data_IF_583879080834
#
_entry.id   IF_583879080834
#
_cell.length_a   1.000
_cell.length_b   1.000
_cell.length_c   1.000
_cell.angle_alpha   90.00
_cell.angle_beta   90.00
_cell.angle_gamma   90.00
#
_symmetry.space_group_name_H-M   'P 1'
#
loop_
_entity.id
_entity.type
_entity.pdbx_description
1 polymer ?
#
# COMPACT_ATOMS: atom_id res chain seq x y z
N UNK A 1 -37.94 -34.08 40.19
CA UNK A 1 -37.14 -34.45 39.21
C UNK A 1 -37.25 -33.30 37.87
N UNK A 2 -36.36 -31.99 38.01
CA UNK A 2 -36.52 -30.57 37.18
C UNK A 2 -35.23 -31.16 36.32
N UNK A 3 -36.62 -31.21 34.70
CA UNK A 3 -35.49 -31.52 33.64
C UNK A 3 -35.43 -30.34 32.93
N UNK A 4 -34.08 -29.45 32.80
CA UNK A 4 -33.60 -28.06 32.37
C UNK A 4 -33.94 -28.76 30.75
N UNK A 5 -34.64 -28.02 30.14
CA UNK A 5 -34.49 -28.24 28.85
C UNK A 5 -33.13 -27.72 28.37
N UNK A 6 -32.67 -28.74 27.32
CA UNK A 6 -31.81 -28.32 26.34
C UNK A 6 -32.38 -27.42 25.75
N UNK A 7 -31.45 -26.11 25.71
CA UNK A 7 -31.27 -24.83 24.67
C UNK A 7 -30.75 -25.31 23.29
N UNK A 8 -31.38 -25.53 22.67
CA UNK A 8 -31.18 -26.43 20.79
C UNK A 8 -30.60 -24.84 20.25
N UNK A 9 -29.29 -24.18 20.00
CA UNK A 9 -28.66 -22.97 19.06
C UNK A 9 -29.06 -23.97 17.80
N UNK A 10 -30.05 -23.25 16.85
CA UNK A 10 -29.83 -23.62 15.34
C UNK A 10 -28.59 -23.52 14.83
N UNK A 11 -27.49 -24.34 14.71
CA UNK A 11 -26.04 -24.14 13.68
C UNK A 11 -26.24 -22.93 12.86
N UNK A 12 -27.47 -22.53 12.58
CA UNK A 12 -27.03 -21.61 11.44
C UNK A 12 -27.18 -19.95 12.02
N UNK A 13 -27.72 -19.95 13.06
CA UNK A 13 -26.97 -18.71 14.12
C UNK A 13 -25.57 -18.49 14.35
N UNK A 14 -24.85 -19.79 15.11
CA UNK A 14 -23.41 -19.86 15.06
C UNK A 14 -22.70 -19.35 13.59
N UNK A 15 -23.25 -20.03 12.22
CA UNK A 15 -23.01 -19.60 10.94
C UNK A 15 -22.75 -18.20 10.99
N UNK A 16 -23.53 -17.51 10.92
CA UNK A 16 -24.37 -16.09 10.85
C UNK A 16 -22.92 -14.98 11.77
N UNK A 17 -23.19 -15.84 13.19
CA UNK A 17 -22.10 -15.17 13.92
C UNK A 17 -20.25 -15.32 13.84
N UNK A 18 -20.08 -16.42 13.30
CA UNK A 18 -18.95 -16.63 13.10
C UNK A 18 -18.29 -15.45 11.07
N UNK A 19 -19.34 -14.86 10.23
CA UNK A 19 -18.93 -14.54 9.24
C UNK A 19 -18.82 -12.85 9.70
N UNK A 20 -19.48 -12.62 10.82
CA UNK A 20 -19.71 -11.52 11.54
C UNK A 20 -18.17 -10.96 12.04
N UNK A 21 -17.44 -11.52 12.30
CA UNK A 21 -16.22 -11.77 13.40
C UNK A 21 -15.26 -12.20 12.23
N UNK A 22 -15.28 -12.52 11.15
CA UNK A 22 -14.23 -12.83 10.06
C UNK A 22 -14.32 -11.40 8.77
N UNK A 23 -14.73 -10.38 8.91
CA UNK A 23 -14.98 -9.25 8.33
C UNK A 23 -13.72 -8.92 7.92
N UNK A 24 -13.02 -9.29 7.08
CA UNK A 24 -11.48 -9.02 6.88
C UNK A 24 -11.58 -7.94 5.53
N UNK A 25 -11.99 -6.77 5.89
CA UNK A 25 -12.23 -5.71 4.79
C UNK A 25 -10.77 -4.97 3.94
N UNK A 26 -10.07 -6.45 3.30
CA UNK A 26 -8.42 -6.20 2.31
C UNK A 26 -9.10 -5.83 1.34
N UNK A 27 -8.37 -4.25 1.33
CA UNK A 27 -8.26 -3.76 -0.22
C UNK A 27 -7.67 -4.66 -0.85
N UNK A 28 -8.35 -5.29 -2.21
CA UNK A 28 -7.80 -5.56 -3.52
C UNK A 28 -7.51 -4.78 -4.36
N UNK A 29 -6.59 -4.65 -4.62
CA UNK A 29 -6.06 -3.80 -5.84
C UNK A 29 -5.24 -4.99 -6.96
N UNK A 30 -5.54 -5.01 -8.14
CA UNK A 30 -5.60 -6.41 -9.21
C UNK A 30 -3.71 -5.94 -9.46
N UNK A 31 -3.36 -7.01 -9.42
CA UNK A 31 -1.80 -7.00 -10.16
C UNK A 31 -0.92 -6.70 -9.03
N UNK A 32 -1.40 -6.47 -7.94
CA UNK A 32 -0.47 -5.84 -7.30
C UNK A 32 0.14 -7.06 -6.14
N UNK A 33 1.07 -7.42 -6.24
CA UNK A 33 1.68 -8.67 -5.36
C UNK A 33 2.74 -8.63 -4.54
N UNK A 34 2.88 -9.61 -3.58
CA UNK A 34 3.80 -9.33 -2.96
C UNK A 34 5.63 -8.74 -3.18
N UNK A 35 5.63 -9.86 -4.85
CA UNK A 35 6.80 -9.40 -5.99
C UNK A 35 6.98 -7.78 -6.00
N UNK A 36 5.28 -6.99 -6.64
CA UNK A 36 5.31 -5.66 -6.86
C UNK A 36 5.80 -4.77 -5.52
N UNK A 37 5.50 -5.16 -4.68
CA UNK A 37 5.45 -4.31 -3.36
C UNK A 37 6.99 -4.44 -3.03
N UNK A 38 7.87 -5.36 -3.08
CA UNK A 38 9.40 -5.61 -3.26
C UNK A 38 10.34 -4.66 -4.08
N UNK A 39 9.94 -4.69 -5.36
CA UNK A 39 10.35 -3.93 -5.97
C UNK A 39 9.92 -2.70 -6.32
N UNK A 40 8.74 -2.23 -5.51
CA UNK A 40 8.50 -0.60 -5.93
C UNK A 40 9.44 -0.10 -4.59
N UNK A 41 9.61 -0.66 -3.60
CA UNK A 41 10.35 -0.62 -2.42
C UNK A 41 11.82 -0.56 -2.93
N UNK A 42 12.48 -1.25 -3.51
CA UNK A 42 13.89 -1.24 -4.28
C UNK A 42 13.69 -0.04 -5.34
N UNK A 43 13.08 0.04 -6.16
CA UNK A 43 13.15 1.48 -7.19
C UNK A 43 12.89 2.79 -6.27
N UNK A 44 12.42 2.69 -5.33
CA UNK A 44 12.31 3.93 -3.93
C UNK A 44 13.79 4.20 -3.78
N UNK A 45 14.48 3.11 -2.29
CA UNK A 45 15.53 3.50 -1.49
C UNK A 45 16.46 2.28 -2.02
N UNK A 46 16.40 1.44 -2.64
CA UNK A 46 16.98 0.25 -3.12
C UNK A 46 16.24 -0.51 -2.03
N UNK A 47 15.60 -0.47 -1.17
CA UNK A 47 14.42 -0.44 0.16
C UNK A 47 15.33 -0.77 1.03
N UNK A 48 15.68 0.25 1.53
CA UNK A 48 17.08 0.76 2.38
C UNK A 48 16.04 0.83 3.75
N UNK A 49 15.55 -0.75 4.50
CA UNK A 49 15.01 -0.29 5.85
C UNK A 49 15.39 0.43 6.61
N UNK A 50 16.41 0.82 6.46
CA UNK A 50 17.40 1.75 7.77
C UNK A 50 16.81 3.39 7.64
N UNK A 51 16.29 3.43 6.56
CA UNK A 51 16.16 5.01 5.55
C UNK A 51 15.39 5.80 6.23
N UNK A 52 15.49 6.98 7.26
CA UNK A 52 14.85 7.89 8.24
C UNK A 52 14.47 8.67 7.19
N UNK A 53 13.79 9.92 7.79
CA UNK A 53 13.22 10.71 6.45
C UNK A 53 14.48 11.63 6.41
N UNK A 54 14.78 11.81 5.00
CA UNK A 54 15.27 13.17 4.15
C UNK A 54 14.56 13.82 3.48
N UNK A 55 14.48 14.88 3.29
CA UNK A 55 14.62 16.13 2.25
C UNK A 55 12.51 16.10 2.17
N UNK A 56 12.43 15.45 3.37
CA UNK A 56 10.48 15.46 3.05
C UNK A 56 10.06 14.09 2.87
N UNK A 57 11.03 12.94 2.59
CA UNK A 57 10.46 11.70 2.20
C UNK A 57 11.04 10.72 3.42
N UNK A 58 10.36 9.87 3.40
CA UNK A 58 10.57 8.48 4.71
C UNK A 58 10.74 7.38 4.46
N UNK A 59 11.30 6.35 4.87
CA UNK A 59 11.40 5.05 5.25
C UNK A 59 11.56 4.47 3.38
N UNK A 60 11.53 2.79 3.39
CA UNK A 60 12.34 2.27 2.56
C UNK A 60 11.03 2.41 1.10
N UNK A 61 10.11 3.09 0.62
CA UNK A 61 9.65 3.30 -0.07
C UNK A 61 9.37 4.66 -0.48
N UNK A 62 10.20 5.85 0.39
CA UNK A 62 10.45 6.92 0.05
C UNK A 62 8.95 7.88 -0.19
N UNK A 63 8.38 8.18 1.12
CA UNK A 63 6.76 8.21 1.49
C UNK A 63 7.15 9.57 1.65
N UNK A 64 6.20 10.56 1.08
CA UNK A 64 5.99 12.03 1.14
C UNK A 64 5.17 12.27 2.00
N UNK A 65 4.43 13.77 3.50
CA UNK A 65 3.69 13.28 3.86
C UNK A 65 2.23 13.44 2.72
N UNK A 66 2.38 13.92 1.85
CA UNK A 66 1.10 14.64 1.03
C UNK A 66 1.07 13.53 0.32
N UNK A 67 1.65 12.42 0.04
CA UNK A 67 1.54 11.10 -0.07
C UNK A 67 0.61 10.27 0.59
N UNK A 68 0.83 10.18 2.16
CA UNK A 68 0.10 10.09 2.85
C UNK A 68 -0.94 10.09 3.21
N UNK A 69 -0.90 11.63 3.13
CA UNK A 69 -2.71 12.24 2.83
C UNK A 69 -3.75 11.84 2.09
N UNK A 70 -2.63 11.49 0.90
CA UNK A 70 -3.93 11.29 -0.48
C UNK A 70 -4.10 9.20 -0.25
N UNK A 71 -3.18 8.92 0.32
CA UNK A 71 -3.84 7.47 0.69
C UNK A 71 -4.31 7.34 1.90
N UNK A 72 -4.94 8.31 2.53
CA UNK A 72 -5.81 8.09 3.31
C UNK A 72 -5.54 7.91 5.07
N UNK A 73 -3.97 8.81 5.04
CA UNK A 73 -3.64 9.44 6.60
C UNK A 73 -3.18 7.57 7.33
N UNK A 74 -3.03 6.62 6.78
CA UNK A 74 -3.04 5.57 7.54
C UNK A 74 -1.88 5.48 8.27
N UNK A 75 -1.83 4.78 9.65
CA UNK A 75 -1.31 4.73 10.70
C UNK A 75 -0.88 3.07 11.62
N UNK A 76 -0.06 3.41 11.85
CA UNK A 76 0.40 2.38 12.98
C UNK A 76 -0.71 1.97 13.77
N UNK A 77 -1.01 0.46 14.03
CA UNK A 77 -2.14 0.63 15.36
C UNK A 77 -2.39 0.75 16.53
N UNK A 78 -3.28 1.46 16.65
CA UNK A 78 -3.46 2.50 17.83
C UNK A 78 -2.61 4.14 18.19
N UNK A 79 -2.26 4.28 16.78
CA UNK A 79 -2.41 5.52 16.41
C UNK A 79 -2.96 6.91 15.58
N UNK A 80 -2.89 7.83 16.08
CA UNK A 80 -4.08 9.08 15.68
C UNK A 80 -3.38 9.80 14.56
N UNK A 81 -4.20 9.33 13.45
CA UNK A 81 -3.63 10.29 12.07
C UNK A 81 -3.28 12.15 12.24
N UNK A 82 -4.23 12.53 13.07
CA UNK A 82 -3.57 13.64 13.40
C UNK A 82 -2.70 14.18 13.72
N UNK A 83 -1.81 13.21 14.61
CA UNK A 83 -0.45 13.57 15.24
C UNK A 83 0.54 13.40 13.91
N UNK A 84 1.00 14.93 14.96
CA UNK A 84 2.47 15.13 13.62
C UNK A 84 3.30 13.98 12.70
N UNK A 85 3.91 13.26 13.72
CA UNK A 85 4.66 12.55 13.79
C UNK A 85 4.42 10.87 13.01
N UNK A 86 2.70 10.79 13.01
CA UNK A 86 2.04 9.24 12.48
C UNK A 86 2.55 9.06 11.46
N UNK A 87 2.29 10.04 10.27
CA UNK A 87 2.64 9.73 8.80
C UNK A 87 4.21 9.17 8.89
N UNK A 88 5.58 10.10 9.10
CA UNK A 88 6.81 9.22 9.36
C UNK A 88 6.94 8.02 10.18
N UNK A 89 6.40 7.36 11.00
CA UNK A 89 6.62 6.37 11.69
C UNK A 89 5.66 5.39 10.69
N UNK A 90 4.67 5.63 10.80
CA UNK A 90 3.97 4.66 9.76
C UNK A 90 5.22 4.64 8.07
N UNK A 91 5.56 5.66 7.91
CA UNK A 91 6.13 5.22 6.31
C UNK A 91 7.45 5.13 6.81
N UNK A 92 7.84 4.70 8.35
CA UNK A 92 8.82 3.90 8.27
C UNK A 92 9.00 2.42 8.44
N UNK A 93 8.13 2.11 8.62
CA UNK A 93 7.47 0.50 9.11
C UNK A 93 7.13 -0.05 7.69
N UNK A 94 7.45 -1.28 7.03
CA UNK A 94 7.18 -1.54 6.01
C UNK A 94 6.41 -2.31 5.95
N UNK A 95 5.64 -2.79 6.39
CA UNK A 95 4.16 -2.98 6.71
C UNK A 95 2.93 -2.02 6.42
N UNK A 96 3.28 -0.94 7.22
CA UNK A 96 2.14 0.06 7.48
C UNK A 96 2.77 1.13 6.42
N UNK A 97 3.68 1.00 5.59
CA UNK A 97 4.12 1.85 4.45
C UNK A 97 3.51 1.24 2.63
N UNK A 98 3.35 0.04 3.17
CA UNK A 98 2.66 -1.09 2.25
C UNK A 98 1.53 -0.56 2.36
N UNK A 99 0.67 -0.62 3.42
CA UNK A 99 -0.83 -0.07 3.27
C UNK A 99 -0.83 1.33 2.88
N UNK A 100 0.12 2.27 3.42
CA UNK A 100 -0.04 3.62 2.49
C UNK A 100 0.31 3.55 0.86
N UNK A 101 0.72 2.54 0.26
CA UNK A 101 0.59 2.59 -1.17
C UNK A 101 -0.25 1.81 -1.53
N UNK A 102 -1.02 1.14 -0.87
CA UNK A 102 -2.58 0.33 -0.57
C UNK A 102 -3.44 1.86 -1.09
N UNK A 103 -3.38 2.78 -0.13
CA UNK A 103 -4.68 3.43 0.24
C UNK A 103 -4.73 4.33 -1.35
N UNK A 104 -3.02 5.02 -1.90
CA UNK A 104 -2.17 5.94 -2.96
C UNK A 104 -3.13 4.84 -4.07
N UNK A 105 -2.83 3.35 -4.10
CA UNK A 105 -2.82 2.74 -5.38
C UNK A 105 -4.22 2.55 -5.53
N UNK A 106 -5.31 2.89 -4.41
CA UNK A 106 -6.65 2.52 -4.34
C UNK A 106 -7.25 3.89 -4.99
N UNK A 107 -6.59 5.29 -5.33
CA UNK A 107 -7.13 6.75 -5.38
C UNK A 107 -6.36 6.66 -6.57
N UNK A 108 -5.36 6.11 -6.96
CA UNK A 108 -4.62 6.40 -8.32
C UNK A 108 -4.28 5.48 -9.19
N UNK A 109 -4.08 3.92 -8.96
CA UNK A 109 -4.23 2.88 -9.70
C UNK A 109 -4.72 2.81 -11.15
N UNK A 110 -4.14 3.32 -11.88
CA UNK A 110 -4.82 2.94 -13.53
C UNK A 110 -3.72 2.69 -14.56
N UNK A 111 -4.11 2.07 -16.03
CA UNK A 111 -2.94 2.19 -17.17
C UNK A 111 -2.54 3.41 -17.13
N UNK A 112 -1.21 3.27 -16.76
CA UNK A 112 -0.96 4.53 -17.15
C UNK A 112 0.22 4.64 -18.53
N UNK A 113 0.35 3.24 -19.15
CA UNK A 113 1.04 3.39 -20.44
C UNK A 113 0.28 2.64 -21.48
N UNK A 114 -1.28 2.56 -21.14
CA UNK A 114 -1.97 2.46 -22.62
C UNK A 114 -1.38 1.14 -22.73
N UNK A 115 -1.50 -0.06 -22.10
CA UNK A 115 -1.26 -1.66 -22.80
C UNK A 115 -2.13 -2.28 -22.21
N UNK A 116 -3.50 -1.74 -21.59
CA UNK A 116 -4.94 -2.43 -21.25
C UNK A 116 -4.94 -2.82 -19.89
N UNK A 117 -4.14 -3.29 -19.36
CA UNK A 117 -3.75 -3.71 -17.85
C UNK A 117 -3.27 -3.19 -17.13
N UNK A 118 -3.48 -2.54 -15.81
CA UNK A 118 -3.01 -1.96 -14.73
C UNK A 118 -2.06 -2.82 -13.84
N UNK A 119 -1.05 -2.81 -13.75
CA UNK A 119 -0.22 -3.59 -13.08
C UNK A 119 1.39 -3.06 -12.47
N UNK A 120 2.04 -4.02 -11.91
CA UNK A 120 3.02 -3.52 -11.26
C UNK A 120 3.76 -2.23 -12.48
N UNK A 121 4.14 -2.08 -13.44
CA UNK A 121 4.79 -1.15 -14.18
C UNK A 121 3.83 0.19 -13.87
N UNK A 122 2.37 0.10 -14.25
CA UNK A 122 1.57 1.17 -13.77
C UNK A 122 1.54 2.02 -12.72
N UNK A 123 1.90 0.70 -11.40
CA UNK A 123 2.07 1.03 -9.99
C UNK A 123 3.69 1.74 -10.04
N UNK A 124 4.34 1.47 -10.88
CA UNK A 124 5.85 1.65 -10.60
C UNK A 124 5.68 3.16 -11.47
N UNK A 125 4.68 3.82 -12.01
CA UNK A 125 4.68 5.03 -13.11
C UNK A 125 3.89 5.84 -11.76
N UNK A 126 2.79 5.88 -11.07
CA UNK A 126 2.23 5.99 -10.35
C UNK A 126 2.60 6.52 -8.88
N UNK A 127 4.02 5.71 -8.27
CA UNK A 127 4.97 6.21 -7.42
C UNK A 127 5.84 6.58 -7.63
N UNK A 128 6.00 6.84 -9.22
CA UNK A 128 7.12 7.92 -9.52
C UNK A 128 7.35 9.15 -10.29
N UNK A 129 6.16 9.49 -10.39
CA UNK A 129 5.50 10.68 -11.07
C UNK A 129 4.64 11.20 -9.95
N UNK A 130 3.98 10.63 -9.54
CA UNK A 130 2.49 11.35 -8.92
C UNK A 130 1.61 10.36 -9.67
N UNK A 131 0.18 10.56 -8.61
CA UNK A 131 -1.24 10.01 -9.24
C UNK A 131 -1.68 10.49 -10.61
N UNK A 132 -1.47 11.95 -10.58
CA UNK A 132 -2.16 12.93 -11.73
C UNK A 132 -0.83 12.51 -12.93
N UNK A 133 0.22 12.36 -12.67
CA UNK A 133 1.20 12.29 -13.88
C UNK A 133 1.41 10.88 -14.28
N UNK A 134 1.13 10.00 -14.11
CA UNK A 134 1.86 8.61 -14.18
C UNK A 134 1.62 8.24 -15.69
N UNK A 135 1.21 8.88 -16.70
CA UNK A 135 0.98 8.91 -18.00
C UNK A 135 2.83 9.30 -18.49
N UNK A 136 3.20 10.36 -17.91
CA UNK A 136 4.35 11.28 -18.00
C UNK A 136 5.69 9.90 -18.17
N UNK A 137 6.52 9.85 -19.66
CA UNK A 137 8.28 9.04 -19.80
C UNK A 137 9.08 9.49 -18.45
N UNK A 138 8.82 8.74 -17.63
CA UNK A 138 10.12 8.73 -16.98
C UNK A 138 11.33 9.15 -17.17
N UNK A 139 11.62 8.65 -18.63
CA UNK A 139 13.02 8.85 -19.00
C UNK A 139 13.41 10.23 -19.13
N UNK A 140 12.53 10.83 -18.85
CA UNK A 140 13.18 12.39 -19.35
C UNK A 140 13.64 13.07 -18.38
N UNK A 141 13.97 12.96 -17.24
CA UNK A 141 15.07 13.21 -16.03
C UNK A 141 16.32 11.92 -15.26
N UNK A 142 17.48 13.05 -15.21
CA UNK A 142 18.37 11.57 -14.46
C UNK A 142 17.59 10.55 -13.44
N UNK A 143 16.71 11.60 -12.75
CA UNK A 143 16.12 10.39 -11.35
C UNK A 143 15.09 9.45 -12.13
N UNK A 144 14.69 9.79 -12.89
CA UNK A 144 13.42 8.48 -13.39
C UNK A 144 13.99 7.70 -14.38
N UNK A 145 14.94 8.35 -15.19
CA UNK A 145 15.93 6.99 -15.93
C UNK A 145 16.29 6.07 -15.01
N UNK A 146 16.80 6.41 -13.62
CA UNK A 146 17.37 5.33 -12.69
C UNK A 146 16.33 5.40 -11.84
N UNK A 147 14.97 5.19 -11.78
CA UNK A 147 14.09 4.74 -11.31
C UNK A 147 13.87 3.81 -12.32
N UNK A 148 13.52 3.75 -13.89
CA UNK A 148 13.47 3.22 -14.86
C UNK A 148 14.50 1.83 -14.77
N UNK A 149 15.82 1.95 -14.15
CA UNK A 149 16.77 0.83 -14.08
C UNK A 149 16.42 0.25 -13.31
N UNK A 150 16.07 0.68 -12.24
CA UNK A 150 15.94 0.17 -11.02
C UNK A 150 14.76 -1.06 -10.90
N UNK A 151 13.84 -0.39 -11.85
CA UNK A 151 12.61 -1.31 -11.92
C UNK A 151 12.61 -2.39 -12.62
N UNK A 152 13.61 -2.10 -14.49
CA UNK A 152 14.27 -3.65 -15.01
C UNK A 152 15.31 -4.50 -14.03
N UNK A 153 15.95 -4.29 -13.24
CA UNK A 153 16.64 -4.72 -11.99
C UNK A 153 15.61 -5.86 -11.51
N UNK A 154 14.24 -5.37 -10.97
CA UNK A 154 13.36 -6.68 -10.10
C UNK A 154 12.11 -6.78 -10.57
N UNK A 155 12.11 -6.57 -11.79
CA UNK A 155 10.65 -6.74 -12.39
C UNK A 155 10.19 -8.64 -12.92
N UNK A 156 11.40 -9.27 -12.77
CA UNK A 156 11.54 -10.51 -12.82
C UNK A 156 10.16 -11.07 -12.27
#
# INVERSE_FOLDING_TARGET
MHVKPLLAIPVCLFGIFVFWITGSSGLFIPNLSERCYRCLCYVSTLCDMAHGCTGGYCGPFNISRVYWVDAGMITLPDDDPERNHAWSDCARSYHCAKRIIEGYLQKFGKDCNGDGVTNCFDYMMVNGNGGYGCTAPLNGSVNGRRWLKRYEECRI
#
